data_IF_999619498818
#
_entry.id   IF_999619498818
#
_cell.length_a   1.000
_cell.length_b   1.000
_cell.length_c   1.000
_cell.angle_alpha   90.00
_cell.angle_beta   90.00
_cell.angle_gamma   90.00
#
_symmetry.space_group_name_H-M   'P 1'
#
loop_
_entity.id
_entity.type
_entity.pdbx_description
1 polymer ?
#
# COMPACT_ATOMS: atom_id res chain seq x y z
N UNK A 1 12.72 4.43 14.02
CA UNK A 1 14.21 5.58 14.21
C UNK A 1 13.30 6.96 14.63
N UNK A 2 13.33 7.55 16.36
CA UNK A 2 13.00 8.69 16.41
C UNK A 2 14.31 9.54 16.89
N UNK A 3 14.26 11.06 16.06
CA UNK A 3 15.44 11.72 16.56
C UNK A 3 14.78 12.97 16.99
N UNK A 4 15.04 13.54 18.26
CA UNK A 4 14.09 15.06 18.53
C UNK A 4 15.51 15.77 19.47
N UNK A 5 15.44 16.75 19.29
CA UNK A 5 16.09 17.85 19.81
C UNK A 5 15.35 19.62 19.77
N UNK A 6 16.00 20.19 19.87
CA UNK A 6 15.46 21.97 20.26
C UNK A 6 16.27 22.41 21.45
N UNK A 7 15.67 24.19 21.46
CA UNK A 7 15.13 25.09 22.38
C UNK A 7 13.77 25.50 22.75
N UNK A 8 13.59 26.36 23.53
CA UNK A 8 12.09 27.04 24.13
C UNK A 8 11.40 27.45 22.76
N UNK A 9 11.49 28.10 21.77
CA UNK A 9 11.61 28.34 20.77
C UNK A 9 11.39 27.83 19.29
N UNK A 10 12.35 26.44 19.39
CA UNK A 10 11.85 25.67 17.99
C UNK A 10 12.17 24.31 18.96
N UNK A 11 11.27 23.22 18.17
CA UNK A 11 11.56 21.92 18.27
C UNK A 11 11.36 21.07 17.13
N UNK A 12 12.28 20.13 16.98
CA UNK A 12 11.53 19.42 15.52
C UNK A 12 11.57 17.91 16.42
N UNK A 13 11.06 17.13 15.41
CA UNK A 13 11.65 15.64 15.36
C UNK A 13 10.88 14.80 14.15
N UNK A 14 12.65 13.63 14.14
CA UNK A 14 12.79 13.57 12.47
C UNK A 14 12.20 11.84 13.13
N UNK A 15 11.56 11.40 12.53
CA UNK A 15 10.73 10.01 12.62
C UNK A 15 10.87 9.21 11.35
N UNK A 16 11.53 7.84 11.48
CA UNK A 16 11.84 7.19 10.42
C UNK A 16 11.61 5.52 10.95
N UNK A 17 10.69 5.24 9.95
CA UNK A 17 10.07 4.05 9.96
C UNK A 17 10.11 2.83 8.69
N UNK A 18 10.12 1.61 8.80
CA UNK A 18 10.62 0.25 8.41
C UNK A 18 9.89 -0.77 8.62
N UNK A 19 8.70 -1.39 7.48
CA UNK A 19 7.95 -2.72 8.29
C UNK A 19 8.14 -3.37 6.59
N UNK A 20 8.78 -4.65 7.14
CA UNK A 20 8.47 -5.43 6.19
C UNK A 20 7.94 -7.15 6.63
N UNK A 21 6.81 -7.46 5.91
CA UNK A 21 6.02 -8.13 6.48
C UNK A 21 5.79 -9.04 4.97
N UNK A 22 5.89 -10.12 5.19
CA UNK A 22 6.01 -11.83 4.18
C UNK A 22 4.45 -11.93 4.64
N UNK A 23 3.39 -12.76 3.56
CA UNK A 23 2.35 -12.84 3.90
C UNK A 23 2.50 -14.11 4.29
N UNK A 24 1.50 -14.96 4.02
CA UNK A 24 1.21 -16.08 4.76
C UNK A 24 1.69 -17.55 3.38
N UNK A 25 0.95 -17.22 2.27
CA UNK A 25 1.48 -17.96 0.68
C UNK A 25 3.19 -17.18 0.50
N UNK A 26 3.93 -18.42 0.29
CA UNK A 26 5.10 -18.15 -0.15
C UNK A 26 5.33 -17.12 -1.82
N UNK A 27 5.76 -15.81 -1.70
CA UNK A 27 6.20 -15.31 -2.60
C UNK A 27 5.64 -13.66 -2.35
N UNK A 28 4.20 -13.49 -1.56
CA UNK A 28 3.71 -12.39 -1.03
C UNK A 28 4.66 -11.73 -0.04
N UNK A 29 4.56 -10.60 -0.43
CA UNK A 29 5.57 -9.85 0.57
C UNK A 29 4.27 -7.65 0.56
N UNK A 30 4.65 -7.41 2.11
CA UNK A 30 3.78 -6.03 2.23
C UNK A 30 5.75 -5.40 2.53
N UNK A 31 5.76 -4.16 1.42
CA UNK A 31 6.70 -3.46 2.41
C UNK A 31 6.94 -1.80 2.45
N UNK A 32 6.55 -1.55 3.67
CA UNK A 32 6.13 0.00 3.74
C UNK A 32 7.63 1.01 4.56
N UNK A 33 8.14 1.77 4.01
CA UNK A 33 9.22 3.13 4.55
C UNK A 33 8.17 3.82 4.63
N UNK A 34 8.35 4.48 5.45
CA UNK A 34 7.84 5.87 6.53
C UNK A 34 9.14 7.01 7.25
N UNK A 35 8.73 8.03 6.95
CA UNK A 35 10.01 9.26 6.96
C UNK A 35 8.82 10.53 7.65
N UNK A 36 9.35 11.30 8.68
CA UNK A 36 8.64 12.06 8.86
C UNK A 36 9.32 13.28 10.00
N UNK A 37 8.67 14.26 9.69
CA UNK A 37 9.37 15.68 9.95
C UNK A 37 8.61 16.52 10.96
N UNK A 38 8.60 16.80 12.04
CA UNK A 38 7.40 17.46 12.65
C UNK A 38 8.40 18.53 13.44
N UNK A 39 8.26 20.59 13.25
CA UNK A 39 8.39 21.57 13.85
C UNK A 39 7.64 22.16 14.60
N UNK A 40 7.90 22.50 15.91
CA UNK A 40 7.31 23.43 16.72
C UNK A 40 8.08 24.59 17.06
N UNK A 41 7.17 25.76 16.31
CA UNK A 41 8.28 26.64 16.28
C UNK A 41 7.56 27.82 16.67
N UNK A 42 8.03 28.50 17.75
CA UNK A 42 7.34 29.36 19.04
C UNK A 42 7.96 31.01 18.74
N UNK A 43 8.12 31.71 17.89
CA UNK A 43 9.04 32.73 18.03
C UNK A 43 8.77 34.13 19.03
N UNK A 44 7.41 33.74 19.78
CA UNK A 44 7.16 34.50 20.09
C UNK A 44 5.80 33.84 21.53
N UNK A 45 5.70 34.47 22.50
CA UNK A 45 4.76 33.93 23.40
C UNK A 45 3.29 33.85 23.04
N UNK A 46 2.42 34.67 21.89
CA UNK A 46 1.76 34.43 21.54
C UNK A 46 1.43 33.96 20.13
N UNK A 47 2.42 33.42 19.59
CA UNK A 47 2.68 32.96 18.18
C UNK A 47 3.29 31.13 18.70
N UNK A 48 2.50 30.23 17.69
CA UNK A 48 3.12 28.80 17.65
C UNK A 48 2.50 28.18 16.42
N UNK A 49 3.87 27.84 15.78
CA UNK A 49 3.75 27.60 14.81
C UNK A 49 3.48 25.91 14.58
N UNK A 50 2.89 24.95 13.84
CA UNK A 50 3.43 23.46 14.08
C UNK A 50 3.04 23.48 12.56
N UNK A 51 3.96 22.48 11.76
CA UNK A 51 3.98 22.19 10.83
C UNK A 51 4.61 20.36 10.85
N UNK A 52 3.94 19.40 9.97
CA UNK A 52 4.66 18.39 10.09
C UNK A 52 4.22 17.72 8.44
N UNK A 53 5.36 17.34 8.18
CA UNK A 53 5.64 16.78 7.08
C UNK A 53 5.61 15.32 6.90
N UNK A 54 4.80 14.10 6.34
CA UNK A 54 4.62 12.82 6.51
C UNK A 54 5.34 11.83 5.10
N UNK A 55 6.01 11.48 4.95
CA UNK A 55 5.93 10.44 3.42
C UNK A 55 5.76 9.06 3.88
N UNK A 56 5.21 8.28 3.17
CA UNK A 56 4.85 6.89 3.10
C UNK A 56 4.92 6.16 2.11
N UNK A 57 5.95 5.16 1.62
CA UNK A 57 5.81 3.94 0.56
C UNK A 57 5.57 3.09 1.03
N UNK A 58 4.02 2.59 0.30
CA UNK A 58 4.02 0.97 0.75
C UNK A 58 4.05 0.36 -1.14
N UNK A 59 4.78 -0.87 -0.65
CA UNK A 59 4.80 -1.75 -1.90
C UNK A 59 4.21 -3.01 -1.20
N UNK A 60 3.60 -3.74 -2.35
CA UNK A 60 3.01 -4.75 -2.05
C UNK A 60 3.04 -6.07 -3.45
N UNK A 61 2.88 -7.24 -3.21
CA UNK A 61 3.04 -7.88 -3.84
C UNK A 61 1.86 -9.75 -3.76
N UNK A 62 0.98 -9.67 -4.39
CA UNK A 62 0.42 -10.94 -3.96
C UNK A 62 1.27 -12.21 -4.41
N UNK A 63 0.72 -13.16 -3.61
CA UNK A 63 1.52 -14.74 -3.85
C UNK A 63 1.01 -15.36 -5.87
N UNK A 64 1.93 -15.33 -6.21
CA UNK A 64 1.60 -15.83 -7.47
C UNK A 64 1.22 -17.37 -7.17
N UNK A 65 1.41 -18.13 -6.04
CA UNK A 65 0.29 -19.02 -6.18
C UNK A 65 -1.08 -19.08 -5.64
N UNK A 66 -1.67 -17.93 -5.83
CA UNK A 66 -3.11 -17.41 -5.38
C UNK A 66 -3.17 -17.84 -3.65
N UNK A 67 -4.44 -17.83 -3.80
CA UNK A 67 -4.97 -17.68 -1.73
C UNK A 67 -4.86 -19.18 -1.70
N UNK A 68 -4.77 -19.07 -0.69
CA UNK A 68 -4.77 -20.70 0.69
C UNK A 68 -6.07 -21.79 0.23
N UNK A 69 -7.02 -21.27 0.03
CA UNK A 69 -8.35 -21.94 -0.32
C UNK A 69 -7.99 -23.15 -1.09
N UNK A 70 -7.44 -22.20 -2.35
CA UNK A 70 -7.14 -23.05 -3.38
C UNK A 70 -6.44 -24.48 -3.53
N UNK A 71 -5.52 -24.59 -2.19
CA UNK A 71 -4.93 -25.97 -1.71
C UNK A 71 -5.85 -26.54 -0.73
N UNK A 72 -6.30 -25.44 0.39
CA UNK A 72 -7.26 -26.61 1.08
C UNK A 72 -8.32 -27.74 0.80
N UNK A 73 -8.80 -27.14 -0.66
CA UNK A 73 -9.73 -27.83 -1.49
C UNK A 73 -8.98 -29.31 -2.06
N UNK A 74 -8.20 -28.99 -2.60
CA UNK A 74 -7.40 -30.44 -2.95
C UNK A 74 -6.75 -31.54 -1.74
N UNK A 75 -7.55 -32.73 -2.44
CA UNK A 75 -7.07 -33.87 -1.62
C UNK A 75 -5.85 -34.58 -1.80
N UNK A 76 -5.22 -34.53 -0.50
CA UNK A 76 -3.65 -35.22 -0.75
C UNK A 76 -3.56 -36.43 -1.57
N UNK A 77 -4.52 -37.08 -2.38
CA UNK A 77 -4.30 -38.20 -3.36
C UNK A 77 -4.23 -37.52 -4.52
N UNK A 78 -4.70 -36.28 -4.78
CA UNK A 78 -4.92 -35.38 -6.65
C UNK A 78 -3.87 -35.81 -6.98
N UNK A 79 -3.78 -36.47 -8.02
CA UNK A 79 -3.18 -36.60 -9.14
C UNK A 79 -3.04 -35.23 -9.50
N UNK A 80 -1.01 -34.75 -9.57
CA UNK A 80 -0.59 -33.37 -10.12
C UNK A 80 0.18 -33.62 -10.85
N UNK A 81 0.61 -35.01 -11.39
CA UNK A 81 1.28 -35.52 -12.72
C UNK A 81 0.74 -36.72 -13.36
N UNK A 82 0.95 -36.14 -15.05
CA UNK A 82 0.94 -37.55 -15.73
C UNK A 82 1.94 -38.86 -15.26
N UNK A 83 1.41 -39.72 -16.00
CA UNK A 83 2.11 -41.15 -16.32
C UNK A 83 3.56 -40.86 -16.86
N UNK A 84 3.94 -40.05 -17.51
CA UNK A 84 5.46 -39.16 -18.05
C UNK A 84 5.72 -38.72 -17.24
N UNK A 85 5.67 -38.28 -16.09
CA UNK A 85 5.99 -37.13 -15.00
C UNK A 85 5.23 -35.45 -15.31
N UNK A 86 4.68 -35.39 -15.97
CA UNK A 86 4.52 -34.04 -16.68
C UNK A 86 3.56 -33.11 -15.79
N UNK A 87 3.55 -32.06 -15.61
CA UNK A 87 2.33 -31.28 -14.36
C UNK A 87 1.04 -31.41 -15.17
N UNK A 88 -0.08 -31.90 -14.65
CA UNK A 88 -1.53 -32.02 -15.39
C UNK A 88 -1.44 -30.33 -14.98
N UNK A 89 -2.36 -29.79 -15.82
CA UNK A 89 -3.01 -28.64 -16.15
C UNK A 89 -4.12 -28.64 -15.58
N UNK A 90 -4.95 -29.75 -15.44
CA UNK A 90 -6.12 -29.65 -14.65
C UNK A 90 -6.00 -31.05 -14.07
N UNK A 91 -6.76 -31.03 -12.50
CA UNK A 91 -7.08 -32.44 -11.78
C UNK A 91 -8.12 -32.70 -11.81
N UNK A 92 -8.36 -34.24 -11.59
CA UNK A 92 -9.87 -34.24 -10.86
C UNK A 92 -9.91 -34.46 -9.29
N UNK A 93 -11.26 -33.93 -9.17
CA UNK A 93 -11.08 -33.29 -7.40
C UNK A 93 -12.96 -33.81 -8.01
N UNK A 94 -13.24 -35.08 -7.10
CA UNK A 94 -14.33 -35.38 -6.29
C UNK A 94 -15.35 -35.49 -7.81
N UNK A 95 -14.46 -35.90 -8.84
CA UNK A 95 -15.41 -35.88 -10.15
C UNK A 95 -15.64 -34.82 -10.72
N UNK A 96 -15.09 -33.84 -10.41
CA UNK A 96 -15.23 -32.58 -11.51
C UNK A 96 -13.78 -31.76 -11.60
N UNK A 97 -13.53 -31.61 -12.89
CA UNK A 97 -12.29 -31.00 -13.49
C UNK A 97 -12.16 -29.41 -12.91
N UNK A 98 -10.76 -29.43 -12.09
CA UNK A 98 -10.34 -28.08 -11.60
C UNK A 98 -9.27 -27.67 -12.05
N UNK A 99 -8.63 -26.94 -12.28
CA UNK A 99 -7.28 -25.90 -12.61
C UNK A 99 -5.99 -26.61 -11.39
N UNK A 100 -5.44 -26.89 -11.94
CA UNK A 100 -3.87 -27.71 -10.87
C UNK A 100 -3.32 -25.99 -10.46
N UNK A 101 -3.81 -25.84 -9.37
CA UNK A 101 -2.86 -24.09 -8.72
C UNK A 101 -1.27 -24.40 -8.82
N UNK A 102 -0.98 -25.33 -8.99
CA UNK A 102 0.80 -25.79 -9.15
C UNK A 102 1.12 -25.48 -10.74
N UNK A 103 0.71 -25.66 -11.85
CA UNK A 103 0.74 -25.66 -12.88
C UNK A 103 1.31 -24.31 -13.38
N UNK A 104 0.35 -23.19 -12.53
CA UNK A 104 -0.09 -21.77 -12.95
C UNK A 104 1.38 -21.06 -12.58
N UNK A 105 1.99 -21.46 -11.11
CA UNK A 105 3.52 -21.51 -10.57
C UNK A 105 4.53 -21.60 -11.48
N UNK A 106 4.35 -23.02 -11.86
CA UNK A 106 5.77 -23.39 -12.65
C UNK A 106 5.66 -23.39 -13.93
N UNK A 107 4.52 -22.90 -15.19
CA UNK A 107 4.60 -23.04 -16.36
C UNK A 107 4.20 -21.32 -16.87
N UNK A 108 4.12 -20.19 -16.27
CA UNK A 108 2.88 -19.41 -16.38
C UNK A 108 3.90 -17.96 -15.50
N UNK A 109 4.19 -17.42 -16.18
CA UNK A 109 4.99 -15.86 -16.01
C UNK A 109 3.56 -15.06 -15.01
N UNK A 110 2.43 -15.41 -14.91
CA UNK A 110 1.49 -14.37 -14.56
C UNK A 110 1.65 -14.09 -13.26
N UNK A 111 1.08 -12.44 -12.56
CA UNK A 111 1.62 -12.16 -11.64
C UNK A 111 0.03 -10.98 -11.16
N UNK A 112 0.15 -11.28 -9.98
CA UNK A 112 -1.28 -10.46 -9.30
C UNK A 112 -1.01 -9.33 -8.29
N UNK A 113 -1.27 -7.92 -8.03
CA UNK A 113 -1.40 -7.28 -7.31
C UNK A 113 0.19 -7.20 -7.08
N UNK A 114 0.69 -6.68 -7.75
CA UNK A 114 2.11 -5.65 -7.49
C UNK A 114 2.15 -4.27 -7.68
N UNK A 115 1.51 -3.64 -6.64
CA UNK A 115 1.54 -2.57 -6.24
C UNK A 115 2.22 -1.38 -5.41
N UNK A 116 2.43 0.03 -5.91
CA UNK A 116 2.89 0.95 -5.03
C UNK A 116 2.49 1.75 -5.17
N UNK A 117 2.53 2.17 -3.28
CA UNK A 117 1.60 3.66 -3.08
C UNK A 117 2.68 4.55 -2.68
N UNK A 118 2.59 6.07 -3.26
CA UNK A 118 3.26 7.33 -2.22
C UNK A 118 2.42 7.65 -1.60
N UNK A 119 2.74 8.74 -0.83
CA UNK A 119 1.96 9.34 -0.14
C UNK A 119 2.73 10.37 0.94
N UNK A 120 2.49 11.70 0.63
CA UNK A 120 2.93 12.99 1.24
C UNK A 120 1.71 13.66 1.89
N UNK A 121 1.86 14.26 3.06
CA UNK A 121 1.23 14.99 3.73
C UNK A 121 1.84 16.20 4.31
N UNK A 122 1.31 17.07 4.40
CA UNK A 122 1.94 18.27 5.10
C UNK A 122 0.80 18.86 5.85
N UNK A 123 1.02 18.95 7.33
CA UNK A 123 -0.27 19.60 7.82
C UNK A 123 0.56 21.06 8.66
N UNK A 124 0.26 22.17 8.53
CA UNK A 124 0.14 23.48 9.28
C UNK A 124 -0.73 23.63 9.98
N UNK A 125 -0.54 23.62 11.58
CA UNK A 125 -1.26 24.64 12.20
C UNK A 125 -0.70 25.87 12.81
N UNK A 126 -1.30 26.62 12.96
CA UNK A 126 -1.25 27.73 13.80
C UNK A 126 -1.90 28.60 14.84
N UNK A 127 -1.55 28.64 16.07
CA UNK A 127 -2.28 29.19 17.53
C UNK A 127 -1.57 30.64 17.05
N UNK A 128 -2.71 31.31 17.62
CA UNK A 128 -2.10 32.57 18.13
C UNK A 128 -2.51 33.22 19.42
N UNK A 129 -2.45 34.30 20.49
CA UNK A 129 -2.81 34.02 21.56
C UNK A 129 -2.83 35.63 21.58
N UNK A 130 -3.87 36.50 21.25
CA UNK A 130 -3.52 38.01 21.20
C UNK A 130 -5.02 38.66 22.42
N UNK A 131 -4.57 39.75 22.49
CA UNK A 131 -5.49 40.21 23.93
C UNK A 131 -6.10 39.00 24.77
N UNK A 132 -6.36 39.57 25.95
CA UNK A 132 -7.00 38.74 27.03
C UNK A 132 -8.40 37.89 26.57
N UNK A 133 -7.93 36.59 26.50
CA UNK A 133 -9.24 35.74 26.48
C UNK A 133 -9.14 35.58 24.69
N UNK A 134 -8.90 36.33 23.94
CA UNK A 134 -8.43 35.87 22.64
C UNK A 134 -7.80 34.48 21.98
N UNK A 135 -8.08 33.60 21.43
CA UNK A 135 -7.02 32.94 20.55
C UNK A 135 -7.84 33.06 18.98
N UNK A 136 -7.02 32.63 18.54
CA UNK A 136 -6.96 32.45 16.64
C UNK A 136 -6.23 30.55 16.46
N UNK A 137 -6.99 30.13 15.55
CA UNK A 137 -6.13 28.56 15.46
C UNK A 137 -6.69 28.67 13.80
N UNK A 138 -5.42 27.98 13.28
CA UNK A 138 -5.34 28.39 12.01
C UNK A 138 -5.03 26.91 12.05
N UNK A 139 -5.40 25.99 10.87
CA UNK A 139 -5.12 24.32 10.22
C UNK A 139 -4.97 24.44 8.90
N UNK A 140 -4.19 24.18 8.51
CA UNK A 140 -3.92 23.64 6.79
C UNK A 140 -3.49 22.49 6.10
N UNK A 141 -4.14 21.44 5.61
CA UNK A 141 -3.41 20.34 4.93
C UNK A 141 -3.83 19.85 3.69
N UNK A 142 -2.52 19.94 3.11
CA UNK A 142 -2.38 19.40 1.88
C UNK A 142 -1.67 17.60 1.77
N UNK A 143 -2.38 17.11 0.97
CA UNK A 143 -1.69 15.05 0.93
C UNK A 143 -1.71 15.38 -0.98
N UNK A 144 -1.10 14.67 -1.32
CA UNK A 144 -0.55 13.63 -2.30
C UNK A 144 -0.59 12.64 -2.02
N UNK A 145 -1.35 11.83 -3.07
CA UNK A 145 -1.10 10.18 -3.10
C UNK A 145 -1.05 10.23 -4.72
N UNK A 146 -0.29 9.00 -5.15
CA UNK A 146 0.01 8.06 -6.00
C UNK A 146 -0.04 6.54 -6.03
N UNK A 147 -0.90 6.34 -6.19
CA UNK A 147 -1.01 4.64 -6.74
C UNK A 147 -0.53 3.91 -7.95
N UNK A 148 0.39 2.58 -8.16
CA UNK A 148 0.41 2.25 -9.39
C UNK A 148 0.24 0.53 -8.86
N UNK A 149 -0.71 0.47 -9.87
CA UNK A 149 -0.64 -1.46 -9.73
C UNK A 149 -0.37 -1.96 -10.83
N UNK A 150 -0.40 -3.36 -10.80
CA UNK A 150 0.27 -3.74 -12.10
C UNK A 150 -0.35 -5.45 -11.87
N UNK A 151 -1.09 -5.94 -13.19
CA UNK A 151 -1.22 -7.67 -13.12
C UNK A 151 -1.02 -8.00 -14.45
N UNK A 152 -0.73 -9.13 -14.47
CA UNK A 152 -0.14 -9.78 -15.80
C UNK A 152 -0.94 -11.16 -15.82
N UNK A 153 -1.43 -11.48 -16.91
CA UNK A 153 -2.23 -13.29 -17.12
C UNK A 153 -1.36 -13.91 -18.51
N UNK A 154 -0.63 -14.33 -18.33
CA UNK A 154 0.39 -15.55 -19.47
C UNK A 154 -0.96 -15.85 -20.23
N UNK A 155 -0.48 -15.36 -21.67
CA UNK A 155 -1.25 -15.93 -22.34
C UNK A 155 -2.01 -17.28 -22.69
N UNK A 156 -1.06 -18.57 -21.69
CA UNK A 156 -1.11 -19.91 -21.90
C UNK A 156 -1.61 -19.96 -20.69
N UNK A 157 -2.69 -18.58 -19.95
CA UNK A 157 -3.53 -19.05 -18.75
C UNK A 157 -4.47 -20.22 -19.25
N UNK A 158 -5.25 -20.98 -18.42
CA UNK A 158 -6.36 -21.12 -18.46
C UNK A 158 -7.61 -20.98 -18.99
N UNK A 159 -7.68 -19.87 -17.74
CA UNK A 159 -9.11 -18.65 -18.03
C UNK A 159 -9.19 -18.09 -18.80
N UNK A 160 -8.23 -18.30 -20.35
CA UNK A 160 -7.74 -17.23 -21.99
C UNK A 160 -8.33 -18.81 -22.44
N UNK A 161 -8.19 -19.77 -22.06
CA UNK A 161 -8.57 -20.46 -23.34
C UNK A 161 -9.86 -20.95 -24.14
N UNK A 162 -10.66 -20.01 -23.64
CA UNK A 162 -11.83 -19.56 -24.65
C UNK A 162 -11.61 -18.03 -25.98
N UNK A 163 -10.12 -17.20 -25.43
CA UNK A 163 -10.50 -15.92 -26.01
C UNK A 163 -9.49 -16.48 -27.52
N UNK A 164 -9.52 -15.45 -28.19
CA UNK A 164 -8.74 -15.65 -29.81
C UNK A 164 -7.17 -15.38 -29.44
N UNK A 165 -6.45 -16.02 -30.16
CA UNK A 165 -5.14 -15.84 -30.17
C UNK A 165 -4.73 -14.20 -29.70
N UNK A 166 -5.11 -13.45 -30.53
CA UNK A 166 -4.69 -12.02 -30.37
C UNK A 166 -5.28 -11.54 -29.05
N UNK A 167 -6.41 -11.67 -28.22
CA UNK A 167 -6.67 -11.39 -26.78
C UNK A 167 -5.95 -12.42 -25.37
N UNK A 168 -5.42 -13.21 -26.06
CA UNK A 168 -4.50 -14.01 -25.10
C UNK A 168 -3.50 -13.10 -24.66
N UNK A 169 -3.27 -12.72 -23.17
CA UNK A 169 -2.05 -12.63 -22.33
C UNK A 169 -2.24 -11.00 -22.20
N UNK A 170 -2.79 -10.20 -20.77
CA UNK A 170 -3.73 -9.14 -20.65
C UNK A 170 -2.62 -8.59 -19.58
N UNK A 171 -1.72 -7.54 -19.83
CA UNK A 171 -1.55 -6.43 -18.62
C UNK A 171 -2.11 -5.62 -18.68
N UNK A 172 -2.48 -5.29 -17.35
CA UNK A 172 -3.22 -4.62 -16.80
C UNK A 172 -2.47 -2.91 -16.06
N UNK A 173 -2.22 -2.29 -16.15
CA UNK A 173 -1.43 -1.24 -15.55
C UNK A 173 -2.54 -0.23 -15.01
N UNK A 174 -2.60 0.29 -13.78
CA UNK A 174 -3.38 0.93 -13.26
C UNK A 174 -2.27 2.61 -12.76
N UNK A 175 -2.42 3.31 -12.87
CA UNK A 175 -1.76 4.68 -12.48
C UNK A 175 -3.07 5.36 -11.84
N UNK A 176 -2.64 5.96 -10.26
CA UNK A 176 -3.73 7.20 -10.25
C UNK A 176 -2.97 7.80 -9.12
N UNK A 177 -3.51 9.36 -9.27
CA UNK A 177 -2.51 10.19 -8.62
C UNK A 177 -3.66 11.60 -8.15
N UNK A 178 -3.48 12.03 -6.54
CA UNK A 178 -4.95 13.27 -6.21
C UNK A 178 -4.78 13.62 -5.34
N UNK A 179 -4.44 15.10 -5.44
CA UNK A 179 -4.43 15.64 -4.70
C UNK A 179 -5.61 15.73 -3.13
N UNK A 180 -5.40 16.01 -2.24
CA UNK A 180 -6.43 16.67 -1.40
C UNK A 180 -5.92 18.06 -0.30
N UNK A 181 -7.04 18.56 0.37
CA UNK A 181 -6.39 19.61 1.14
C UNK A 181 -7.47 20.19 1.94
N UNK A 182 -7.18 21.00 3.12
CA UNK A 182 -8.42 20.90 3.34
C UNK A 182 -7.29 22.72 4.33
N UNK A 183 -8.57 23.53 5.07
CA UNK A 183 -8.16 24.61 5.53
C UNK A 183 -9.73 24.49 7.11
N UNK A 184 -9.06 25.08 8.00
CA UNK A 184 -9.47 25.82 8.94
C UNK A 184 -9.31 26.67 9.99
N UNK A 185 -10.07 27.65 10.28
CA UNK A 185 -9.62 28.79 10.82
C UNK A 185 -11.12 28.99 12.42
N UNK A 186 -10.54 29.00 13.54
CA UNK A 186 -11.05 29.50 14.74
C UNK A 186 -10.54 30.12 15.72
N UNK A 187 -12.03 31.26 15.73
CA UNK A 187 -11.71 32.23 16.74
C UNK A 187 -12.31 31.40 17.66
N UNK A 188 -11.69 32.18 18.93
CA UNK A 188 -12.14 31.55 20.25
C UNK A 188 -11.99 33.05 20.94
N UNK A 189 -12.53 32.92 22.15
CA UNK A 189 -13.31 34.30 23.16
C UNK A 189 -13.18 33.45 24.79
N UNK A 190 -12.82 33.53 25.30
CA UNK A 190 -12.43 33.04 27.04
C UNK A 190 -12.68 34.16 28.30
N UNK A 191 -13.89 34.51 28.44
CA UNK A 191 -13.65 35.19 29.67
C UNK A 191 -13.28 35.03 30.69
#
# INVERSE_FOLDING_TARGET
>A
LNIQGGEESIRYSLDFNYDSNNGVMKGSHRRRVGAGLTLDYRPKKWLQMLNSITYNKTQSENSPYGDFSQYTTLKPYVELYDEDGEMLKKVSVGGYSADNPLYKVHYLNSFDGRSSNDDITNNFNVNMYFLDGFQFKGSFSIRKQTGKSKSFNDPRDLALGGAAEEDKGVLNISDNSGWSWSGKAMFYYSN
#
